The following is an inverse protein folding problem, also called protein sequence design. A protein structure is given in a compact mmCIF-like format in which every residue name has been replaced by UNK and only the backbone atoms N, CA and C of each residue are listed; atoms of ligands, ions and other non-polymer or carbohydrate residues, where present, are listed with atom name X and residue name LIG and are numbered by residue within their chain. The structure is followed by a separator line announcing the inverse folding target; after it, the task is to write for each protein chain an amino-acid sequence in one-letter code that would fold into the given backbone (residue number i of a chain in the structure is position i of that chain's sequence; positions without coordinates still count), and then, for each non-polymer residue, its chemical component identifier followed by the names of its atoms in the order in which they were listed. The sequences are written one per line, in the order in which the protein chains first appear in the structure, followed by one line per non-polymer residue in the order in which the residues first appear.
data_IF_166579263276
#
_entry.id   IF_166579263276
#
_cell.length_a   1.000
_cell.length_b   1.000
_cell.length_c   1.000
_cell.angle_alpha   90.00
_cell.angle_beta   90.00
_cell.angle_gamma   90.00
#
_symmetry.space_group_name_H-M   'P 1'
#
loop_
_entity.id
_entity.type
_entity.pdbx_description
1 polymer ?
#
# COMPACT_ATOMS: atom_id res chain seq x y z
N UNK A 1 19.46 -11.52 -7.53
CA UNK A 1 18.93 -12.39 -8.28
C UNK A 1 18.22 -12.55 -9.61
N UNK A 2 16.63 -11.69 -8.56
CA UNK A 2 15.55 -11.64 -9.77
C UNK A 2 15.80 -10.08 -10.79
N UNK A 3 16.90 -9.12 -10.24
CA UNK A 3 17.63 -8.28 -10.53
C UNK A 3 18.14 -8.18 -12.17
N UNK A 4 18.53 -9.06 -12.70
CA UNK A 4 19.45 -9.88 -13.63
C UNK A 4 18.91 -10.61 -14.38
N UNK A 5 17.51 -10.98 -14.54
CA UNK A 5 16.23 -11.88 -14.87
C UNK A 5 15.51 -11.10 -15.82
N UNK A 6 15.12 -11.27 -16.96
CA UNK A 6 14.12 -10.87 -17.86
C UNK A 6 12.49 -10.38 -17.33
N UNK A 7 12.63 -9.28 -17.24
CA UNK A 7 11.39 -8.47 -17.16
C UNK A 7 9.95 -9.49 -17.03
N UNK A 8 9.22 -9.74 -16.37
CA UNK A 8 7.67 -10.64 -16.37
C UNK A 8 7.04 -9.75 -17.52
N UNK A 9 6.06 -10.26 -18.90
CA UNK A 9 5.25 -9.73 -19.41
C UNK A 9 3.97 -10.33 -19.09
N UNK A 10 2.95 -9.27 -19.34
CA UNK A 10 1.60 -9.37 -18.85
C UNK A 10 1.06 -9.07 -19.90
N UNK A 11 -0.09 -9.43 -20.43
CA UNK A 11 -1.53 -9.04 -20.96
C UNK A 11 -2.67 -8.68 -20.03
N UNK A 12 -2.83 -7.05 -20.54
CA UNK A 12 -3.68 -6.84 -19.72
C UNK A 12 -5.17 -6.64 -20.40
N UNK A 13 -6.59 -6.92 -20.41
CA UNK A 13 -7.64 -6.80 -21.10
C UNK A 13 -8.60 -5.62 -20.30
N UNK A 14 -9.18 -4.73 -21.21
CA UNK A 14 -10.31 -4.10 -20.31
C UNK A 14 -11.34 -4.23 -20.95
N UNK A 15 -12.09 -4.69 -20.54
CA UNK A 15 -13.95 -4.53 -21.45
C UNK A 15 -14.59 -3.44 -20.61
N UNK A 16 -15.12 -2.87 -21.34
CA UNK A 16 -16.40 -1.52 -20.71
C UNK A 16 -17.63 -2.21 -21.51
N UNK A 17 -18.49 -2.49 -20.25
CA UNK A 17 -19.83 -2.89 -20.93
C UNK A 17 -21.30 -1.67 -20.51
N UNK A 18 -21.77 -1.80 -21.14
CA UNK A 18 -22.77 -0.96 -21.15
C UNK A 18 -24.54 -1.54 -21.16
N UNK A 19 -25.27 -1.25 -20.11
CA UNK A 19 -26.40 -1.40 -20.36
C UNK A 19 -27.46 -1.11 -19.15
N UNK A 20 -28.40 -0.80 -19.53
CA UNK A 20 -29.61 -0.11 -18.99
C UNK A 20 -28.97 1.38 -18.41
N UNK A 21 -28.10 1.94 -19.18
CA UNK A 21 -27.78 3.44 -19.01
C UNK A 21 -26.49 3.51 -17.43
N UNK A 22 -26.37 2.10 -17.21
CA UNK A 22 -24.89 2.00 -16.81
C UNK A 22 -24.09 1.56 -17.53
N UNK A 23 -22.61 1.87 -16.71
CA UNK A 23 -21.35 1.35 -17.66
C UNK A 23 -20.78 0.47 -16.10
N UNK A 24 -20.16 -0.60 -16.81
CA UNK A 24 -19.38 -1.59 -16.22
C UNK A 24 -17.99 -1.87 -16.41
N UNK A 25 -16.94 -2.06 -15.72
CA UNK A 25 -15.84 -2.09 -16.16
C UNK A 25 -15.06 -3.39 -15.36
N UNK A 26 -14.72 -4.53 -16.87
CA UNK A 26 -14.36 -5.90 -16.38
C UNK A 26 -12.68 -5.74 -16.89
N UNK A 27 -11.83 -6.31 -15.75
CA UNK A 27 -10.05 -6.18 -16.23
C UNK A 27 -9.68 -7.64 -15.50
N UNK A 28 -9.06 -8.10 -17.12
CA UNK A 28 -8.39 -9.43 -17.05
C UNK A 28 -6.77 -9.24 -16.67
N UNK A 29 -5.93 -9.62 -16.10
CA UNK A 29 -4.92 -10.05 -16.62
C UNK A 29 -3.95 -11.45 -16.68
N UNK A 30 -3.36 -11.77 -17.41
CA UNK A 30 -2.83 -13.16 -18.10
C UNK A 30 -0.94 -12.70 -17.99
N UNK A 31 -0.79 -13.69 -17.01
CA UNK A 31 0.95 -13.76 -17.58
C UNK A 31 1.48 -14.32 -19.02
N UNK A 32 2.11 -14.00 -19.94
CA UNK A 32 2.49 -14.22 -20.92
C UNK A 32 4.07 -14.77 -20.54
N UNK A 33 4.66 -14.26 -20.11
CA UNK A 33 5.94 -14.57 -19.46
C UNK A 33 6.33 -13.88 -18.18
N UNK A 34 6.66 -15.23 -17.02
CA UNK A 34 6.85 -14.91 -15.69
C UNK A 34 8.54 -14.18 -15.37
N UNK A 35 9.37 -14.51 -15.97
CA UNK A 35 10.28 -13.48 -16.11
C UNK A 35 11.37 -13.44 -14.78
N UNK A 36 11.49 -12.61 -14.29
CA UNK A 36 11.84 -12.56 -12.87
C UNK A 36 11.42 -13.49 -11.51
N UNK A 37 9.81 -12.78 -11.52
CA UNK A 37 8.62 -13.49 -10.83
C UNK A 37 9.31 -15.26 -9.97
N UNK A 38 9.37 -15.88 -10.99
CA UNK A 38 10.18 -17.06 -10.93
C UNK A 38 10.96 -17.47 -8.91
N UNK A 39 11.75 -16.46 -9.14
CA UNK A 39 12.42 -16.27 -7.86
C UNK A 39 12.09 -15.96 -6.86
N UNK A 40 10.76 -15.49 -6.81
CA UNK A 40 9.94 -14.81 -5.15
C UNK A 40 9.00 -15.86 -5.31
N UNK A 41 8.67 -16.87 -6.13
CA UNK A 41 7.85 -18.03 -5.72
C UNK A 41 6.48 -17.64 -5.51
N UNK A 42 5.21 -18.44 -4.67
CA UNK A 42 4.00 -18.18 -4.17
C UNK A 42 4.09 -16.50 -3.42
N UNK A 43 4.95 -16.29 -3.55
CA UNK A 43 4.80 -14.89 -2.68
C UNK A 43 3.60 -13.61 -3.23
N UNK A 44 3.62 -14.13 -4.78
CA UNK A 44 2.64 -12.28 -5.47
C UNK A 44 1.19 -14.07 -5.99
N UNK A 45 0.47 -14.21 -5.48
CA UNK A 45 -0.52 -14.75 -6.00
C UNK A 45 -1.03 -13.40 -6.32
N UNK A 46 -0.89 -13.14 -7.67
CA UNK A 46 -1.24 -12.35 -9.01
C UNK A 46 -2.59 -13.18 -9.12
N UNK A 47 -3.54 -12.58 -8.71
CA UNK A 47 -4.85 -12.78 -9.13
C UNK A 47 -5.17 -13.12 -10.42
N UNK A 48 -4.69 -13.77 -11.27
CA UNK A 48 -5.23 -13.91 -12.80
C UNK A 48 -6.70 -14.03 -12.99
N UNK A 49 -7.03 -12.96 -13.18
CA UNK A 49 -8.33 -12.74 -13.75
C UNK A 49 -8.51 -13.45 -15.45
N UNK A 50 -8.30 -14.33 -15.23
CA UNK A 50 -8.77 -14.83 -16.94
C UNK A 50 -9.89 -14.06 -17.28
N UNK A 51 -10.16 -13.27 -18.59
CA UNK A 51 -11.37 -13.09 -19.10
C UNK A 51 -11.38 -14.35 -20.35
N UNK A 52 -12.50 -14.20 -20.51
CA UNK A 52 -12.85 -14.63 -22.10
C UNK A 52 -12.49 -14.11 -22.94
N UNK A 53 -12.39 -14.48 -24.09
CA UNK A 53 -12.67 -13.70 -25.47
C UNK A 53 -13.78 -12.94 -25.40
N UNK A 54 -14.07 -12.02 -25.33
CA UNK A 54 -14.84 -10.77 -25.79
C UNK A 54 -14.96 -9.84 -27.34
N UNK A 55 -15.61 -10.15 -28.11
CA UNK A 55 -16.04 -9.43 -29.14
C UNK A 55 -16.60 -7.91 -28.97
N UNK A 56 -15.94 -6.89 -29.69
CA UNK A 56 -16.91 -5.65 -29.97
C UNK A 56 -17.69 -5.92 -30.22
N UNK A 57 -19.24 -5.41 -29.93
CA UNK A 57 -20.95 -5.64 -29.72
C UNK A 57 -21.48 -7.01 -29.71
N UNK A 58 -20.34 -7.74 -28.84
CA UNK A 58 -20.85 -8.35 -28.05
C UNK A 58 -22.46 -7.93 -26.97
N UNK A 59 -23.42 -9.54 -26.84
CA UNK A 59 -24.47 -9.32 -26.33
C UNK A 59 -24.33 -10.28 -24.94
N UNK A 60 -23.86 -9.51 -23.84
CA UNK A 60 -23.66 -10.58 -22.88
C UNK A 60 -25.58 -10.33 -22.02
N UNK A 61 -25.72 -11.82 -21.22
CA UNK A 61 -26.99 -12.28 -20.64
C UNK A 61 -26.29 -11.68 -18.97
N UNK A 62 -27.12 -10.35 -18.53
CA UNK A 62 -26.76 -10.61 -16.93
C UNK A 62 -27.34 -11.64 -16.43
N UNK A 63 -25.99 -12.72 -15.24
CA UNK A 63 -26.95 -13.58 -14.33
C UNK A 63 -27.33 -13.14 -13.25
N UNK A 64 -26.34 -12.45 -12.54
CA UNK A 64 -26.88 -11.90 -11.06
C UNK A 64 -25.89 -10.64 -10.94
N UNK A 65 -26.64 -10.27 -9.66
CA UNK A 65 -25.92 -8.38 -9.88
C UNK A 65 -26.21 -8.92 -7.85
N UNK A 66 -25.23 -8.08 -7.51
CA UNK A 66 -24.84 -8.64 -5.82
C UNK A 66 -25.01 -7.32 -5.82
N UNK A 67 -25.68 -6.16 -4.73
CA UNK A 67 -24.88 -4.96 -4.60
C UNK A 67 -24.14 -5.08 -2.87
N UNK A 68 -22.88 -4.21 -3.42
CA UNK A 68 -21.89 -4.28 -2.30
C UNK A 68 -22.50 -3.13 -1.61
N UNK A 69 -22.92 -2.85 -0.81
CA UNK A 69 -22.60 -1.50 0.55
C UNK A 69 -21.08 -1.41 1.08
N UNK A 70 -20.27 -0.77 0.72
CA UNK A 70 -18.79 -0.61 1.47
C UNK A 70 -18.61 0.86 2.31
N UNK A 71 -17.96 0.57 3.30
CA UNK A 71 -17.75 1.63 4.08
C UNK A 71 -16.51 2.19 4.04
N UNK A 72 -16.04 3.61 3.89
CA UNK A 72 -14.89 4.17 4.19
C UNK A 72 -14.13 3.17 5.38
N UNK A 73 -13.01 3.19 5.31
CA UNK A 73 -11.69 2.74 6.65
C UNK A 73 -11.41 3.49 6.76
N UNK A 74 -10.43 3.64 8.41
CA UNK A 74 -9.94 4.73 8.68
C UNK A 74 -8.68 4.35 8.09
N UNK A 75 -7.28 5.27 8.37
CA UNK A 75 -6.28 4.85 7.77
C UNK A 75 -5.82 4.12 8.38
N UNK A 76 -5.23 3.17 7.88
CA UNK A 76 -4.32 2.32 8.30
C UNK A 76 -3.14 2.37 9.25
N UNK A 77 -3.26 2.11 10.81
CA UNK A 77 -2.31 2.34 11.65
C UNK A 77 -1.05 1.90 10.76
N UNK A 78 0.16 2.62 11.51
CA UNK A 78 1.68 2.41 11.06
C UNK A 78 2.21 1.30 11.69
N UNK A 79 3.06 0.84 10.85
CA UNK A 79 3.99 -0.52 11.09
C UNK A 79 5.40 -0.09 10.60
N UNK A 80 6.16 -0.92 11.23
CA UNK A 80 7.25 -0.47 10.69
C UNK A 80 7.97 -0.08 9.42
N UNK A 81 7.69 -0.68 8.24
CA UNK A 81 7.54 -0.02 6.94
C UNK A 81 6.98 1.05 6.72
N UNK A 82 5.26 1.11 6.94
CA UNK A 82 4.86 2.37 6.49
C UNK A 82 5.20 3.58 7.32
N UNK A 83 6.08 3.47 8.61
CA UNK A 83 6.88 4.42 8.96
C UNK A 83 8.07 4.89 8.38
N UNK A 84 8.57 4.18 8.47
CA UNK A 84 10.30 4.02 7.46
C UNK A 84 9.78 4.42 5.82
N UNK A 85 8.72 4.31 5.00
CA UNK A 85 8.47 4.69 3.91
C UNK A 85 7.92 6.20 4.31
N UNK A 86 7.07 6.55 5.16
CA UNK A 86 6.50 7.91 5.21
C UNK A 86 7.87 8.82 6.26
N UNK A 87 8.94 8.09 6.55
CA UNK A 87 10.12 8.55 7.07
C UNK A 87 10.89 9.58 5.39
N UNK A 88 11.17 8.55 4.51
CA UNK A 88 11.90 8.52 3.33
C UNK A 88 11.01 9.96 2.36
N UNK A 89 9.73 9.74 2.46
CA UNK A 89 8.84 10.56 1.93
C UNK A 89 8.58 12.17 2.24
N UNK A 90 9.18 12.10 3.43
CA UNK A 90 9.55 13.79 4.47
C UNK A 90 10.98 13.72 4.13
N UNK A 91 11.52 13.03 3.94
CA UNK A 91 13.19 13.33 3.81
C UNK A 91 14.16 13.18 4.96
N UNK A 92 12.90 12.63 6.12
CA UNK A 92 13.57 12.58 7.50
C UNK A 92 14.19 11.50 7.69
N UNK A 93 15.51 11.72 8.21
CA UNK A 93 16.54 10.34 8.60
C UNK A 93 16.90 9.53 7.30
N UNK A 94 18.00 8.61 7.64
CA UNK A 94 18.43 8.22 6.19
C UNK A 94 18.07 6.05 6.51
N UNK A 95 19.13 5.87 5.18
CA UNK A 95 18.30 4.26 5.50
C UNK A 95 19.36 3.59 6.69
N UNK A 96 20.56 4.01 6.95
CA UNK A 96 21.12 3.81 8.18
C UNK A 96 20.67 4.05 9.58
N UNK A 97 19.83 5.36 9.68
CA UNK A 97 19.21 5.83 10.90
C UNK A 97 17.93 4.99 11.42
N UNK A 98 16.97 5.07 10.30
CA UNK A 98 15.44 4.57 10.38
C UNK A 98 15.08 3.30 11.52
N UNK A 99 16.07 2.05 11.24
CA UNK A 99 15.50 0.98 12.01
C UNK A 99 15.83 1.57 13.89
N UNK A 100 17.00 2.44 13.99
CA UNK A 100 17.83 2.90 15.12
C UNK A 100 16.73 4.13 15.97
N UNK A 101 16.43 4.89 14.66
CA UNK A 101 15.05 6.00 15.18
C UNK A 101 14.10 5.33 15.80
N UNK A 102 13.05 4.11 14.87
CA UNK A 102 12.14 3.60 15.53
C UNK A 102 12.20 2.55 16.83
N UNK A 103 13.54 2.06 16.85
CA UNK A 103 14.06 1.39 18.52
C UNK A 103 14.28 2.30 19.73
N UNK A 104 14.68 3.63 18.76
CA UNK A 104 15.02 4.37 20.34
C UNK A 104 13.68 4.65 20.63
N UNK A 105 12.67 5.35 20.47
CA UNK A 105 11.19 5.66 20.52
C UNK A 105 10.42 4.65 21.48
N UNK A 106 10.66 3.73 20.61
CA UNK A 106 10.56 2.03 21.48
C UNK A 106 10.43 1.97 22.96
N UNK A 107 12.49 2.18 23.01
CA UNK A 107 12.69 1.91 24.17
C UNK A 107 12.44 2.67 25.02
N UNK A 108 12.29 3.94 24.84
CA UNK A 108 12.17 5.52 25.73
C UNK A 108 10.77 5.22 25.88
N UNK A 109 9.90 4.08 25.70
CA UNK A 109 8.31 4.45 25.79
C UNK A 109 7.27 5.69 25.08
N UNK A 110 8.10 6.03 23.95
CA UNK A 110 6.96 6.75 23.30
C UNK A 110 6.08 6.49 22.09
N UNK A 111 6.59 5.37 21.93
CA UNK A 111 5.59 4.54 21.05
C UNK A 111 5.56 2.94 21.51
N UNK A 112 4.28 1.93 21.59
CA UNK A 112 4.36 0.23 21.45
C UNK A 112 4.08 0.25 20.28
N UNK A 113 4.95 -0.93 20.09
CA UNK A 113 4.83 -2.14 19.29
C UNK A 113 3.93 -3.22 19.50
N UNK A 114 2.12 -3.26 19.22
CA UNK A 114 1.33 -4.39 19.27
C UNK A 114 1.24 -5.26 18.11
N UNK A 115 1.42 -6.61 18.17
CA UNK A 115 1.46 -6.97 17.05
C UNK A 115 1.47 -6.60 15.63
N UNK A 116 2.82 -5.87 15.61
CA UNK A 116 3.58 -5.02 14.27
C UNK A 116 2.85 -3.50 14.15
N UNK A 117 2.12 -3.05 14.98
CA UNK A 117 1.15 -2.11 15.03
C UNK A 117 2.26 -0.95 15.65
N UNK A 118 2.43 0.46 14.99
CA UNK A 118 3.27 0.82 16.31
C UNK A 118 1.99 1.80 16.36
N UNK A 119 1.59 2.39 17.84
CA UNK A 119 1.16 3.51 18.49
C UNK A 119 1.80 4.05 19.51
N UNK A 120 1.40 5.49 19.28
CA UNK A 120 1.88 6.62 20.39
C UNK A 120 0.93 6.21 21.63
N UNK A 121 2.18 6.31 22.63
CA UNK A 121 1.60 6.37 24.17
C UNK A 121 1.34 7.81 24.59
N UNK A 122 0.57 8.15 25.99
CA UNK A 122 0.18 9.33 26.19
C UNK A 122 1.58 9.78 26.73
N UNK A 123 2.44 9.55 27.16
CA UNK A 123 3.42 10.22 27.62
C UNK A 123 4.47 10.72 25.93
N UNK A 124 4.16 9.62 25.00
CA UNK A 124 4.50 10.28 23.40
C UNK A 124 3.75 11.83 22.98
N UNK A 125 2.67 11.32 22.98
CA UNK A 125 1.25 12.35 23.11
C UNK A 125 2.08 13.83 23.73
N UNK A 126 2.19 13.39 24.76
CA UNK A 126 1.97 14.95 25.74
C UNK A 126 3.64 15.46 25.58
N UNK A 127 4.65 14.99 25.33
CA UNK A 127 6.18 15.26 24.72
C UNK A 127 5.64 16.00 23.32
N UNK A 128 5.17 15.28 22.48
CA UNK A 128 5.09 15.67 21.53
C UNK A 128 4.09 17.50 21.57
N UNK A 129 3.35 17.44 22.16
CA UNK A 129 2.38 18.75 22.33
C UNK A 129 3.22 19.64 23.33
N UNK A 130 3.84 19.05 24.13
CA UNK A 130 4.70 19.98 24.88
C UNK A 130 5.79 20.98 23.82
N UNK A 131 6.58 20.12 23.12
CA UNK A 131 7.52 20.20 21.84
C UNK A 131 7.27 21.17 20.85
N UNK A 132 5.76 21.30 19.95
CA UNK A 132 5.18 21.72 19.41
C UNK A 132 4.90 22.93 19.96
N UNK A 133 4.41 23.18 21.04
CA UNK A 133 4.06 24.48 21.96
C UNK A 133 5.78 25.61 22.28
N UNK A 134 6.45 25.06 22.71
CA UNK A 134 7.83 25.69 23.04
C UNK A 134 8.42 25.55 22.00
N UNK A 135 8.86 24.62 20.94
CA UNK A 135 9.69 24.76 19.89
C UNK A 135 9.40 23.78 18.81
N UNK A 136 8.32 25.01 18.13
CA UNK A 136 7.86 24.87 16.94
C UNK A 136 8.67 24.54 15.54
N UNK A 137 9.58 25.39 15.54
CA UNK A 137 10.37 24.97 14.65
C UNK A 137 11.63 24.01 14.45
N UNK A 138 11.69 23.62 15.95
CA UNK A 138 12.88 22.48 16.05
C UNK A 138 12.45 21.16 15.76
N UNK A 139 10.93 21.00 15.31
CA UNK A 139 9.68 20.04 15.46
C UNK A 139 8.81 19.86 13.97
N UNK A 140 9.13 21.05 13.02
CA UNK A 140 9.51 20.87 11.92
C UNK A 140 9.78 19.76 11.08
N UNK A 141 8.75 19.35 10.38
CA UNK A 141 9.74 18.58 9.18
C UNK A 141 10.29 19.18 8.35
N UNK A 142 10.17 20.03 8.01
CA UNK A 142 10.61 20.90 7.08
C UNK A 142 12.11 21.13 7.14
N UNK A 143 12.50 21.52 8.58
CA UNK A 143 13.46 21.99 9.57
C UNK A 143 14.17 20.96 9.63
N UNK A 144 13.68 19.17 9.30
CA UNK A 144 14.33 18.39 9.90
C UNK A 144 14.93 17.89 8.66
N UNK A 145 14.02 17.83 7.40
CA UNK A 145 14.79 17.13 6.04
C UNK A 145 16.02 17.20 5.28
#
# INVERSE_FOLDING_TARGET
MASLMAPKQIESTSVALQGNGLEFSLKGIRTLFPGFEVVYGEFDEDETSLLPEIKEGASLKVGSVDPQQKFTKPEPPYNEASIVKAMEEKGIGRPSTYATTIETLIKRKYVTATRGVLAPTEEGKKAVSTLQQYFPDIVSTDYTA
#
